data_IF_373790538679
#
_entry.id   IF_373790538679
#
_cell.length_a   1.000
_cell.length_b   1.000
_cell.length_c   1.000
_cell.angle_alpha   90.00
_cell.angle_beta   90.00
_cell.angle_gamma   90.00
#
_symmetry.space_group_name_H-M   'P 1'
#
loop_
_entity.id
_entity.type
_entity.pdbx_description
1 polymer ?
#
# COMPACT_ATOMS: atom_id res chain seq x y z
N UNK A 1 6.11 33.29 28.47
CA UNK A 1 6.57 32.84 27.81
C UNK A 1 8.31 33.15 26.96
N UNK A 2 8.98 32.25 26.90
CA UNK A 2 9.78 32.24 25.85
C UNK A 2 9.65 31.65 24.61
N UNK A 3 9.89 32.87 23.74
CA UNK A 3 9.80 32.33 22.24
C UNK A 3 10.99 30.91 21.91
N UNK A 4 9.74 30.15 21.10
CA UNK A 4 10.91 29.19 20.58
C UNK A 4 11.48 29.45 19.31
N UNK A 5 12.47 28.48 19.58
CA UNK A 5 13.74 28.35 18.89
C UNK A 5 14.77 30.04 18.46
N UNK A 6 15.84 29.84 17.80
CA UNK A 6 16.39 30.74 18.11
C UNK A 6 16.45 31.65 16.98
N UNK A 7 16.65 32.97 17.26
CA UNK A 7 16.22 34.21 16.71
C UNK A 7 16.77 34.09 15.35
N UNK A 8 17.85 34.13 15.10
CA UNK A 8 18.86 34.36 14.00
C UNK A 8 18.39 33.30 12.80
N UNK A 9 18.75 34.30 11.52
CA UNK A 9 18.74 33.18 10.25
C UNK A 9 19.54 32.35 9.96
N UNK A 10 18.92 31.21 9.12
CA UNK A 10 19.60 30.22 8.51
C UNK A 10 21.31 30.66 8.02
N UNK A 11 21.74 31.93 7.25
CA UNK A 11 23.00 32.30 7.32
C UNK A 11 23.83 32.14 8.59
N UNK A 12 23.31 32.62 9.79
CA UNK A 12 23.99 32.64 10.93
C UNK A 12 24.71 31.15 11.13
N UNK A 13 23.65 30.01 11.16
CA UNK A 13 23.84 28.56 11.41
C UNK A 13 25.05 28.09 10.60
N UNK A 14 24.96 28.26 8.73
CA UNK A 14 26.02 28.23 7.83
C UNK A 14 27.40 29.18 7.91
N UNK A 15 27.61 29.92 8.82
CA UNK A 15 28.28 30.61 9.22
C UNK A 15 29.22 30.24 10.56
N UNK A 16 28.24 29.78 11.44
CA UNK A 16 29.02 29.24 12.36
C UNK A 16 28.54 27.94 12.52
N UNK A 17 28.64 27.02 11.76
CA UNK A 17 29.17 26.07 11.28
C UNK A 17 30.56 25.16 11.23
N UNK A 18 30.98 23.93 11.58
CA UNK A 18 31.84 23.39 11.69
C UNK A 18 32.79 23.42 10.16
N UNK A 19 33.86 24.06 9.80
CA UNK A 19 34.77 24.23 7.61
C UNK A 19 34.44 23.09 7.49
N UNK A 20 34.53 21.94 7.35
CA UNK A 20 34.46 20.32 7.30
C UNK A 20 33.53 20.54 6.24
N UNK A 21 31.81 21.10 7.01
CA UNK A 21 30.38 20.63 6.54
C UNK A 21 30.34 21.88 4.87
N UNK A 22 31.42 22.85 5.03
CA UNK A 22 31.31 23.76 4.29
C UNK A 22 29.92 24.56 4.15
N UNK A 23 29.19 25.02 3.10
CA UNK A 23 27.85 25.44 3.01
C UNK A 23 26.94 24.38 3.17
N UNK A 24 26.63 23.44 3.03
CA UNK A 24 25.72 22.17 3.58
C UNK A 24 25.46 22.51 4.94
N UNK A 25 24.09 22.71 5.75
CA UNK A 25 23.96 22.60 6.70
C UNK A 25 22.72 21.68 7.21
N UNK A 26 22.54 20.36 6.13
CA UNK A 26 21.90 19.39 6.19
C UNK A 26 22.77 18.16 5.89
N UNK A 27 22.24 16.47 6.20
CA UNK A 27 22.33 15.53 5.35
C UNK A 27 21.87 14.70 4.52
N UNK A 28 21.77 14.69 3.36
CA UNK A 28 20.85 13.75 2.98
C UNK A 28 21.25 11.93 2.61
N UNK A 29 20.46 11.15 2.79
CA UNK A 29 20.58 9.77 3.06
C UNK A 29 19.12 9.38 2.01
N UNK A 30 19.57 8.46 1.32
CA UNK A 30 18.69 7.29 0.13
C UNK A 30 17.80 6.46 0.98
N UNK A 31 16.63 6.48 1.65
CA UNK A 31 15.77 6.00 2.35
C UNK A 31 15.81 4.10 1.84
N UNK A 32 16.11 3.44 2.61
CA UNK A 32 15.39 1.95 2.46
C UNK A 32 14.42 2.20 1.48
N UNK A 33 14.69 1.21 0.68
CA UNK A 33 13.39 0.82 -0.49
C UNK A 33 12.85 -0.66 -0.91
N UNK A 34 13.15 -1.65 0.55
CA UNK A 34 13.17 -2.64 0.68
C UNK A 34 11.37 -3.29 0.87
N UNK A 35 11.02 -3.58 0.21
CA UNK A 35 8.96 -4.19 0.30
C UNK A 35 9.04 -5.38 1.19
N UNK A 36 10.45 -6.02 1.49
CA UNK A 36 9.94 -7.46 2.97
C UNK A 36 9.62 -6.62 4.14
N UNK A 37 8.37 -7.77 4.56
CA UNK A 37 7.67 -8.00 5.70
C UNK A 37 9.13 -8.10 6.78
N UNK A 38 8.60 -7.81 8.03
CA UNK A 38 8.06 -6.42 8.62
C UNK A 38 8.06 -5.04 8.13
N UNK A 39 7.28 -4.05 7.93
CA UNK A 39 7.54 -2.95 7.77
C UNK A 39 8.25 -2.15 8.95
N UNK A 40 8.28 -2.56 9.88
CA UNK A 40 8.90 -2.34 11.42
C UNK A 40 9.40 -3.39 11.61
N UNK A 41 10.46 -3.26 12.53
CA UNK A 41 10.72 -4.25 13.56
C UNK A 41 11.26 -3.14 14.86
N UNK A 42 10.37 -3.21 16.15
CA UNK A 42 11.09 -2.68 17.35
C UNK A 42 11.21 -3.73 17.88
N UNK A 43 12.78 -3.16 18.89
CA UNK A 43 13.54 -3.83 20.22
C UNK A 43 13.69 -3.30 21.04
N UNK A 44 12.65 -3.70 22.06
CA UNK A 44 12.98 -3.36 23.35
C UNK A 44 14.60 -3.90 24.04
N UNK A 45 14.65 -2.58 24.49
CA UNK A 45 16.46 -2.46 25.55
C UNK A 45 15.92 -2.05 26.99
N UNK A 46 16.86 -2.92 28.09
CA UNK A 46 17.35 -2.56 29.14
C UNK A 46 19.20 -2.34 28.96
N UNK A 47 19.62 -1.08 29.46
CA UNK A 47 20.87 -0.40 28.78
C UNK A 47 21.26 -0.15 30.13
N UNK A 48 22.50 -0.52 30.83
CA UNK A 48 23.04 0.22 31.98
C UNK A 48 23.87 1.72 31.34
N UNK A 49 23.53 3.04 31.73
CA UNK A 49 24.36 3.91 30.82
C UNK A 49 24.99 4.72 32.08
N UNK A 50 26.78 4.65 31.61
CA UNK A 50 27.57 5.10 32.99
C UNK A 50 27.30 6.40 33.57
N UNK A 51 27.49 7.38 34.89
CA UNK A 51 27.09 8.13 34.95
C UNK A 51 28.26 8.48 35.60
N UNK A 52 28.34 10.01 35.75
CA UNK A 52 29.56 10.65 35.98
C UNK A 52 30.22 10.57 37.19
N UNK A 53 29.15 10.53 38.23
CA UNK A 53 28.78 10.62 39.70
C UNK A 53 28.62 9.12 40.54
N UNK A 54 28.24 7.98 39.73
CA UNK A 54 27.68 6.90 40.83
C UNK A 54 27.46 5.59 39.70
N UNK A 55 27.35 4.67 40.42
CA UNK A 55 27.08 3.38 39.55
C UNK A 55 25.56 3.38 38.20
N UNK A 56 25.92 2.71 37.38
CA UNK A 56 25.51 2.86 36.10
C UNK A 56 23.96 2.51 36.58
N UNK A 57 23.19 3.68 35.53
CA UNK A 57 21.91 3.38 35.35
C UNK A 57 21.12 2.51 34.31
N UNK A 58 20.11 2.38 35.00
CA UNK A 58 19.56 1.14 34.05
C UNK A 58 18.15 2.08 33.09
N UNK A 59 18.24 1.70 32.16
CA UNK A 59 17.42 2.74 30.86
C UNK A 59 16.47 1.81 30.38
N UNK A 60 15.11 1.99 30.03
CA UNK A 60 14.63 1.14 29.36
C UNK A 60 14.21 2.03 28.37
N UNK A 61 14.12 1.47 26.66
CA UNK A 61 13.37 1.97 25.85
C UNK A 61 13.38 1.17 24.84
N UNK A 62 13.07 1.45 23.56
CA UNK A 62 13.16 1.06 22.45
C UNK A 62 13.75 1.33 20.78
N UNK A 63 14.07 0.78 20.45
CA UNK A 63 14.52 1.00 18.65
C UNK A 63 13.15 0.17 18.12
N UNK A 64 13.13 1.12 16.84
CA UNK A 64 11.96 0.32 15.83
C UNK A 64 13.01 1.27 14.72
N UNK A 65 13.35 0.01 13.71
CA UNK A 65 13.24 -0.14 12.42
C UNK A 65 12.66 -0.24 11.35
N UNK A 66 12.55 0.95 10.48
CA UNK A 66 11.86 0.83 9.69
C UNK A 66 11.67 0.76 8.69
N UNK A 67 11.46 -0.03 7.20
CA UNK A 67 11.59 -0.23 6.19
C UNK A 67 10.83 0.54 5.26
N UNK A 68 11.19 1.00 4.13
CA UNK A 68 10.63 1.77 2.97
C UNK A 68 9.71 2.57 3.69
N UNK A 69 10.97 3.75 4.36
CA UNK A 69 10.19 4.75 4.89
C UNK A 69 9.47 5.75 3.73
N UNK A 70 9.61 6.38 2.51
CA UNK A 70 8.67 6.81 1.59
C UNK A 70 7.35 6.08 2.09
N UNK A 71 7.34 5.03 2.04
CA UNK A 71 5.64 4.66 1.47
C UNK A 71 4.66 3.97 3.70
N UNK A 72 6.05 3.80 4.50
CA UNK A 72 5.42 3.15 5.64
C UNK A 72 5.57 4.38 6.62
N UNK A 73 6.04 5.58 6.63
CA UNK A 73 6.40 6.77 7.78
C UNK A 73 5.52 8.16 7.45
N UNK A 74 4.74 8.48 8.17
CA UNK A 74 3.90 9.44 8.45
C UNK A 74 4.24 10.58 9.69
N UNK A 75 4.11 11.73 9.38
CA UNK A 75 3.88 12.70 10.25
C UNK A 75 2.52 13.13 9.87
N UNK A 76 1.46 12.81 11.40
CA UNK A 76 0.64 13.04 11.48
C UNK A 76 -0.25 13.94 12.15
N UNK A 77 -0.87 15.10 12.55
CA UNK A 77 -1.01 15.90 12.81
C UNK A 77 -2.43 15.32 14.36
N UNK A 78 -2.67 16.55 15.37
CA UNK A 78 -3.34 15.69 16.62
C UNK A 78 -4.76 15.86 15.89
N UNK A 79 -5.20 14.56 16.00
CA UNK A 79 -6.33 14.19 16.13
C UNK A 79 -6.91 14.18 14.70
N UNK A 80 -5.67 14.02 13.78
CA UNK A 80 -6.29 14.19 12.11
C UNK A 80 -5.82 15.50 11.16
N UNK A 81 -5.90 15.64 10.31
CA UNK A 81 -5.67 16.20 9.31
C UNK A 81 -6.58 17.95 9.88
N UNK A 82 -6.05 18.92 10.00
CA UNK A 82 -6.44 20.42 10.58
C UNK A 82 -6.23 20.15 11.97
N UNK A 83 -5.88 19.08 12.91
CA UNK A 83 -5.28 19.20 14.21
C UNK A 83 -4.11 20.96 14.61
N UNK A 84 -3.32 20.81 13.67
CA UNK A 84 -2.80 21.84 14.06
C UNK A 84 -3.00 23.03 13.91
N UNK A 85 -3.87 23.41 12.96
CA UNK A 85 -4.60 24.52 12.84
C UNK A 85 -5.56 25.08 13.91
N UNK A 86 -6.24 24.05 14.39
CA UNK A 86 -7.30 24.31 15.47
C UNK A 86 -6.44 24.29 16.96
N UNK A 87 -5.55 24.03 17.15
CA UNK A 87 -4.30 23.82 18.10
C UNK A 87 -4.73 23.06 19.17
N UNK A 88 -5.41 21.47 18.69
CA UNK A 88 -5.46 20.69 19.02
C UNK A 88 -4.35 19.91 19.77
N UNK A 89 -4.55 19.33 20.74
CA UNK A 89 -3.57 17.85 22.03
C UNK A 89 -4.77 16.76 22.41
N UNK A 90 -3.88 15.93 21.22
CA UNK A 90 -4.67 14.52 21.94
C UNK A 90 -3.83 13.32 22.44
N UNK A 91 -3.83 12.51 23.27
CA UNK A 91 -2.61 11.39 23.35
C UNK A 91 -2.09 10.78 22.17
N UNK A 92 -1.05 10.04 22.02
CA UNK A 92 -0.76 10.04 20.52
C UNK A 92 -1.65 7.92 19.95
N UNK A 93 -1.66 7.41 21.31
CA UNK A 93 -2.85 6.47 21.07
C UNK A 93 -4.12 6.90 19.91
N UNK A 94 -4.44 8.00 20.17
CA UNK A 94 -6.16 8.55 19.46
C UNK A 94 -5.66 8.96 17.76
N UNK A 95 -4.51 9.48 18.06
CA UNK A 95 -4.12 9.80 16.32
C UNK A 95 -3.67 8.73 16.10
N UNK A 96 -2.98 7.61 16.59
CA UNK A 96 -2.63 6.27 15.71
C UNK A 96 -3.48 5.47 15.64
N UNK A 97 -4.36 5.67 16.07
CA UNK A 97 -5.92 4.49 15.71
C UNK A 97 -6.15 5.15 14.41
N UNK A 98 -6.32 6.52 14.76
CA UNK A 98 -6.94 7.03 13.45
C UNK A 98 -6.13 7.25 11.96
N UNK A 99 -4.37 6.93 12.11
CA UNK A 99 -3.26 6.83 10.92
C UNK A 99 -3.31 5.22 10.68
N UNK A 100 -4.24 4.58 11.37
CA UNK A 100 -3.81 2.85 11.52
C UNK A 100 -2.36 2.78 11.84
N UNK A 101 -1.32 3.19 12.71
CA UNK A 101 -0.39 2.89 12.86
C UNK A 101 0.24 1.80 13.67
N UNK A 102 0.97 0.72 13.34
CA UNK A 102 1.91 -0.07 13.58
C UNK A 102 2.85 0.37 14.64
N UNK A 103 3.57 1.52 14.58
CA UNK A 103 4.00 1.99 15.49
C UNK A 103 3.92 3.52 15.40
N UNK A 104 3.98 3.75 16.99
CA UNK A 104 3.67 5.47 16.81
C UNK A 104 4.58 5.58 18.00
N UNK A 105 5.23 7.60 17.92
CA UNK A 105 5.60 7.99 18.94
C UNK A 105 5.15 9.80 19.14
N UNK A 106 5.49 10.24 19.76
CA UNK A 106 4.83 11.43 19.96
C UNK A 106 6.31 12.52 19.12
N UNK A 107 5.89 12.88 18.25
CA UNK A 107 6.50 13.70 17.22
C UNK A 107 7.75 15.30 17.76
N UNK A 108 6.74 16.51 16.46
CA UNK A 108 7.35 17.78 16.93
C UNK A 108 7.05 18.32 18.16
N UNK A 109 7.95 19.86 18.74
CA UNK A 109 7.42 20.08 19.70
C UNK A 109 5.63 21.01 19.42
N UNK A 110 5.39 21.56 21.03
CA UNK A 110 4.14 22.48 21.02
C UNK A 110 4.23 23.30 21.94
N UNK A 111 3.17 24.22 21.85
CA UNK A 111 3.32 25.33 23.33
C UNK A 111 2.14 24.37 24.10
N UNK A 112 2.88 24.28 25.07
CA UNK A 112 1.82 23.56 26.77
C UNK A 112 0.63 24.13 27.35
N UNK A 113 0.48 25.50 26.77
CA UNK A 113 -0.73 26.37 26.88
C UNK A 113 -1.60 26.62 26.11
N UNK A 114 -1.44 26.99 24.60
CA UNK A 114 -1.93 27.17 23.33
C UNK A 114 -2.64 25.81 22.65
N UNK A 115 -1.49 24.80 22.50
CA UNK A 115 -1.44 23.98 22.07
C UNK A 115 -1.17 23.82 20.56
N UNK A 116 -0.33 25.18 20.31
CA UNK A 116 0.13 25.44 18.81
C UNK A 116 1.14 24.40 18.74
N UNK A 117 1.48 23.69 17.46
CA UNK A 117 2.13 23.22 16.69
C UNK A 117 3.51 24.30 16.46
N UNK A 118 4.73 23.35 16.81
CA UNK A 118 5.79 24.23 16.35
C UNK A 118 6.96 23.68 15.71
N UNK A 119 7.85 24.70 15.01
CA UNK A 119 8.42 24.79 13.93
C UNK A 119 7.82 24.05 12.18
N UNK A 120 8.71 23.85 11.65
CA UNK A 120 8.05 22.77 10.07
C UNK A 120 7.46 22.04 10.51
N UNK A 121 6.07 21.66 9.57
CA UNK A 121 5.02 20.66 9.64
C UNK A 121 4.59 20.18 8.41
N UNK A 122 5.25 19.15 7.78
CA UNK A 122 4.76 18.49 6.51
C UNK A 122 4.11 17.02 6.57
N UNK A 123 2.59 16.92 6.19
CA UNK A 123 2.03 15.68 6.72
C UNK A 123 1.24 15.23 5.07
N UNK A 124 1.95 13.53 5.26
CA UNK A 124 1.36 13.21 3.38
C UNK A 124 1.68 14.20 2.57
N UNK A 125 2.51 14.94 2.16
CA UNK A 125 2.47 15.93 0.89
C UNK A 125 1.70 17.62 1.27
N UNK A 126 1.18 17.62 2.65
CA UNK A 126 0.89 18.51 2.75
C UNK A 126 1.59 19.41 3.91
N UNK A 127 1.78 20.88 3.47
CA UNK A 127 2.39 21.90 3.98
C UNK A 127 1.12 22.31 5.75
N UNK A 128 1.21 21.72 6.29
CA UNK A 128 0.48 22.10 7.52
C UNK A 128 1.18 23.28 8.50
N UNK A 129 2.66 23.27 8.69
CA UNK A 129 2.73 24.67 9.13
C UNK A 129 4.72 24.86 8.75
N UNK A 130 4.96 26.35 8.03
CA UNK A 130 6.13 26.87 7.78
C UNK A 130 6.50 27.70 9.23
N UNK A 131 7.48 27.49 9.41
CA UNK A 131 8.54 28.07 10.71
C UNK A 131 9.30 29.25 10.17
N UNK A 132 8.96 29.63 8.80
CA UNK A 132 9.50 30.86 8.30
C UNK A 132 11.17 31.23 8.32
N UNK A 133 11.85 29.96 8.23
CA UNK A 133 13.58 29.86 8.23
C UNK A 133 13.51 30.12 9.70
N UNK A 134 12.76 29.52 10.70
CA UNK A 134 13.25 29.46 12.07
C UNK A 134 14.48 27.98 12.23
N UNK A 135 15.47 28.15 13.15
CA UNK A 135 16.59 27.63 12.67
C UNK A 135 17.09 26.21 14.01
N UNK A 136 15.85 25.29 14.13
CA UNK A 136 15.89 24.16 14.94
C UNK A 136 16.22 22.54 13.69
N UNK A 137 16.80 21.69 14.22
CA UNK A 137 16.92 20.67 13.86
C UNK A 137 15.86 20.03 13.37
N UNK A 138 15.99 19.17 12.28
CA UNK A 138 14.75 19.09 10.93
C UNK A 138 14.87 17.49 10.90
N UNK A 139 14.18 16.60 10.73
CA UNK A 139 14.31 15.61 10.06
C UNK A 139 12.60 15.58 8.91
N UNK A 140 12.82 14.89 7.58
CA UNK A 140 12.11 15.00 6.36
C UNK A 140 11.97 13.83 5.24
N UNK A 141 11.45 13.56 4.76
CA UNK A 141 11.31 12.57 3.68
C UNK A 141 10.48 13.30 2.26
N UNK A 142 12.10 13.38 1.42
CA UNK A 142 11.14 14.02 -0.07
C UNK A 142 10.84 13.19 -1.07
N UNK A 143 10.14 13.46 -1.88
CA UNK A 143 9.25 12.80 -3.23
C UNK A 143 9.78 11.59 -3.63
N UNK A 144 11.31 11.62 -3.68
CA UNK A 144 11.86 10.80 -4.09
C UNK A 144 12.55 9.38 -3.18
N UNK A 145 12.10 9.87 -1.98
CA UNK A 145 12.59 9.25 -1.05
C UNK A 145 14.04 9.32 0.02
N UNK A 146 14.33 10.72 -0.24
CA UNK A 146 15.57 11.02 0.33
C UNK A 146 15.34 11.90 1.78
N UNK A 147 16.07 10.81 2.73
CA UNK A 147 15.61 11.49 3.98
C UNK A 147 16.94 12.36 4.20
N UNK A 148 16.27 13.29 5.14
CA UNK A 148 17.42 14.70 4.80
C UNK A 148 16.85 15.34 6.36
N UNK A 149 18.72 15.27 7.18
CA UNK A 149 18.27 15.78 8.53
C UNK A 149 19.41 17.00 8.76
N UNK A 150 19.19 17.80 9.56
CA UNK A 150 19.75 19.25 10.00
C UNK A 150 18.63 20.31 9.95
N UNK A 151 19.47 21.55 9.36
CA UNK A 151 19.28 22.94 9.10
C UNK A 151 18.83 22.98 8.01
N UNK A 152 17.04 23.55 7.67
CA UNK A 152 16.94 23.80 6.73
C UNK A 152 16.28 25.35 6.59
N UNK A 153 16.92 25.99 5.02
CA UNK A 153 16.16 27.44 5.14
C UNK A 153 14.75 27.08 4.55
N UNK A 154 13.94 28.35 4.35
CA UNK A 154 12.64 28.20 4.17
C UNK A 154 12.47 27.72 1.93
N UNK A 155 13.64 28.32 1.53
CA UNK A 155 13.82 27.59 0.45
C UNK A 155 14.00 26.37 -0.05
N UNK A 156 14.40 25.98 0.71
CA UNK A 156 14.79 24.04 1.11
C UNK A 156 13.50 23.39 1.34
N UNK A 157 12.48 24.14 2.41
CA UNK A 157 11.21 23.53 2.90
C UNK A 157 10.71 23.88 1.50
N UNK A 158 10.25 24.57 0.86
CA UNK A 158 9.59 25.32 -0.25
C UNK A 158 9.74 25.05 -1.52
N UNK A 159 10.79 24.03 -1.75
CA UNK A 159 11.11 23.25 -2.95
C UNK A 159 10.39 22.73 -3.06
N UNK A 160 9.77 22.93 -4.72
CA UNK A 160 8.84 22.33 -5.85
C UNK A 160 9.32 21.47 -6.69
N UNK A 161 10.86 21.00 -6.70
CA UNK A 161 11.49 20.22 -7.49
C UNK A 161 11.48 18.93 -7.33
N UNK A 162 11.57 18.82 -5.86
CA UNK A 162 11.66 17.31 -5.30
C UNK A 162 10.96 17.90 -3.65
N UNK A 163 9.61 18.16 -3.75
CA UNK A 163 9.42 18.35 -2.02
C UNK A 163 9.08 17.49 -1.35
N UNK A 164 9.36 18.04 -0.23
CA UNK A 164 8.98 17.03 1.00
C UNK A 164 7.67 16.29 1.29
N UNK A 165 7.54 15.09 1.62
CA UNK A 165 6.16 14.39 1.73
C UNK A 165 5.62 14.21 3.03
N UNK A 166 7.07 14.42 4.13
CA UNK A 166 7.18 14.44 5.44
C UNK A 166 8.20 15.27 6.25
N UNK A 167 8.09 15.94 6.90
CA UNK A 167 9.07 17.06 7.65
C UNK A 167 8.29 17.39 9.24
N UNK A 168 9.31 16.95 10.03
CA UNK A 168 8.82 17.61 11.65
C UNK A 168 10.05 18.09 11.87
N UNK A 169 9.76 18.70 13.23
CA UNK A 169 10.87 19.86 13.32
C UNK A 169 11.15 19.18 15.22
N UNK A 170 12.54 19.17 14.95
CA UNK A 170 12.87 18.43 16.86
C UNK A 170 13.77 19.56 17.49
N UNK A 171 14.51 19.40 18.27
CA UNK A 171 15.37 20.22 19.07
C UNK A 171 16.66 19.71 19.26
N UNK A 172 17.94 20.13 18.70
CA UNK A 172 19.22 19.81 18.64
C UNK A 172 19.24 18.39 17.83
N UNK A 173 20.16 18.34 16.62
CA UNK A 173 20.94 17.49 16.12
C UNK A 173 21.94 17.21 17.32
N UNK A 174 21.10 15.66 16.87
CA UNK A 174 22.21 14.54 17.90
C UNK A 174 23.51 14.08 17.45
N UNK A 175 23.66 13.74 16.09
CA UNK A 175 24.27 12.55 15.32
C UNK A 175 24.33 13.13 14.24
N UNK A 176 25.32 13.74 13.56
CA UNK A 176 25.66 14.53 11.80
C UNK A 176 27.19 13.63 11.62
N UNK A 177 26.84 12.25 11.17
CA UNK A 177 27.72 11.50 10.28
C UNK A 177 28.11 10.96 11.07
N UNK A 178 27.51 10.41 11.68
CA UNK A 178 27.98 8.94 13.07
C UNK A 178 28.40 9.81 14.19
N UNK A 179 28.83 11.34 13.98
CA UNK A 179 29.10 11.79 14.68
C UNK A 179 28.64 12.99 16.23
N UNK A 180 29.01 13.14 17.10
CA UNK A 180 28.33 13.66 18.42
C UNK A 180 28.25 15.17 17.94
N UNK A 181 27.08 15.97 17.63
CA UNK A 181 26.71 16.95 17.18
C UNK A 181 25.91 18.13 17.82
N UNK A 182 26.04 17.77 19.42
CA UNK A 182 25.08 18.71 20.28
C UNK A 182 25.91 20.33 20.71
N UNK A 183 27.48 20.24 20.71
CA UNK A 183 27.70 21.52 20.79
C UNK A 183 27.55 22.22 19.38
N UNK A 184 27.89 22.16 18.32
CA UNK A 184 27.47 22.91 17.20
C UNK A 184 25.77 22.97 17.32
N UNK A 185 25.06 21.83 17.78
CA UNK A 185 23.82 22.31 18.10
C UNK A 185 23.69 23.28 18.87
N UNK A 186 24.37 23.73 20.10
CA UNK A 186 24.13 24.57 20.76
C UNK A 186 24.22 25.96 20.02
N UNK A 187 25.25 25.91 19.35
CA UNK A 187 25.59 27.35 18.60
C UNK A 187 24.61 27.82 17.87
N UNK A 188 23.95 26.45 16.95
CA UNK A 188 23.00 26.82 16.30
C UNK A 188 21.77 27.40 16.28
N UNK A 189 21.32 26.42 17.82
CA UNK A 189 19.76 26.54 17.94
C UNK A 189 19.38 27.40 18.91
N UNK A 190 20.58 28.36 19.23
CA UNK A 190 20.31 29.36 20.53
C UNK A 190 19.19 30.20 20.76
N UNK A 191 18.28 30.37 21.60
CA UNK A 191 18.40 31.64 22.06
C UNK A 191 17.01 31.18 23.02
N UNK A 192 16.83 32.10 23.89
CA UNK A 192 15.88 31.94 25.54
C UNK A 192 14.79 31.01 25.51
N UNK A 193 15.20 30.18 26.31
CA UNK A 193 14.28 29.27 27.36
C UNK A 193 13.56 28.13 26.80
N UNK A 194 13.85 26.70 26.70
CA UNK A 194 12.78 25.91 26.64
C UNK A 194 12.02 25.83 28.10
N UNK A 195 10.61 25.39 27.91
CA UNK A 195 9.58 24.83 29.01
C UNK A 195 10.36 24.20 30.32
N UNK A 196 11.87 23.55 30.34
CA UNK A 196 12.34 22.91 31.13
C UNK A 196 13.51 24.27 31.55
N UNK A 197 13.67 25.30 31.21
CA UNK A 197 14.80 26.31 31.85
C UNK A 197 15.54 26.98 30.60
N UNK A 198 17.28 27.11 31.13
CA UNK A 198 17.92 27.18 29.68
C UNK A 198 18.49 26.30 28.72
N UNK A 199 18.64 26.35 27.79
CA UNK A 199 18.95 25.59 26.57
C UNK A 199 20.30 24.46 27.09
N UNK A 200 21.27 25.00 28.14
CA UNK A 200 22.24 24.08 28.88
C UNK A 200 21.19 23.22 29.44
N UNK A 201 20.64 24.12 30.42
CA UNK A 201 19.71 22.83 31.32
C UNK A 201 18.78 21.65 30.33
N UNK A 202 18.15 22.39 29.44
CA UNK A 202 17.83 20.73 28.61
C UNK A 202 18.51 19.91 28.18
N UNK A 203 19.56 20.31 27.87
CA UNK A 203 21.08 19.40 27.14
C UNK A 203 21.17 18.22 27.93
N UNK A 204 21.51 18.91 29.52
CA UNK A 204 22.37 18.54 30.72
C UNK A 204 21.51 17.23 31.52
N UNK A 205 20.05 18.08 31.58
CA UNK A 205 19.08 17.50 32.69
C UNK A 205 18.83 15.75 31.80
N UNK A 206 18.46 14.69 33.24
CA UNK A 206 18.10 13.66 32.48
C UNK A 206 16.40 13.82 32.59
N UNK A 207 16.03 13.30 31.51
CA UNK A 207 14.41 12.70 31.38
C UNK A 207 14.17 11.51 30.28
N UNK A 208 12.95 11.38 30.23
CA UNK A 208 12.65 10.58 28.82
C UNK A 208 13.09 11.49 27.63
N UNK A 209 13.43 10.61 26.22
CA UNK A 209 13.97 10.87 25.52
C UNK A 209 12.98 10.45 24.51
N UNK A 210 13.02 11.29 22.90
CA UNK A 210 12.81 10.54 21.71
C UNK A 210 13.22 11.26 20.62
N UNK A 211 13.73 11.08 20.03
CA UNK A 211 14.44 11.06 18.32
C UNK A 211 14.19 10.00 17.25
N UNK A 212 14.43 10.58 16.18
CA UNK A 212 14.22 10.13 14.57
C UNK A 212 15.84 10.44 14.13
N UNK A 213 16.08 9.10 13.84
CA UNK A 213 17.78 9.13 12.99
C UNK A 213 17.37 8.09 11.51
N UNK A 214 19.01 7.50 11.28
CA UNK A 214 18.93 6.79 9.91
C UNK A 214 20.21 5.41 10.42
N UNK A 215 19.68 5.07 9.65
CA UNK A 215 21.30 3.59 9.74
C UNK A 215 21.94 4.15 8.00
N UNK A 216 23.31 3.56 8.38
CA UNK A 216 23.95 2.54 6.76
C UNK A 216 23.01 2.66 6.13
N UNK A 217 22.56 1.25 6.54
CA UNK A 217 21.12 1.15 5.13
C UNK A 217 20.42 1.58 5.13
N UNK A 218 20.39 3.08 5.20
CA UNK A 218 19.34 3.68 4.90
C UNK A 218 17.74 3.55 5.70
N UNK A 219 18.01 2.45 6.80
CA UNK A 219 16.66 2.35 6.99
C UNK A 219 16.11 3.23 8.42
N UNK A 220 15.02 4.01 8.52
CA UNK A 220 14.50 5.06 9.12
C UNK A 220 14.53 4.24 10.70
N UNK A 221 15.20 5.09 11.47
CA UNK A 221 15.46 4.60 13.49
C UNK A 221 14.21 5.29 14.02
N UNK A 222 13.30 5.06 15.01
CA UNK A 222 12.74 6.03 15.56
C UNK A 222 13.30 5.40 17.12
N UNK A 223 13.91 6.16 18.44
CA UNK A 223 14.43 5.62 19.47
C UNK A 223 13.02 6.15 20.47
N UNK A 224 12.77 5.58 21.69
CA UNK A 224 12.20 6.28 22.86
C UNK A 224 12.79 5.53 23.94
N UNK A 225 12.62 6.36 25.09
CA UNK A 225 14.03 5.91 26.10
C UNK A 225 12.47 6.63 27.50
N UNK A 226 12.55 5.93 27.99
CA UNK A 226 11.50 5.99 29.08
C UNK A 226 12.53 7.09 30.49
N UNK A 227 11.86 7.52 31.12
CA UNK A 227 12.49 8.46 31.95
C UNK A 227 11.58 9.40 33.14
N UNK A 228 12.20 10.22 33.87
CA UNK A 228 11.40 11.41 34.35
C UNK A 228 12.32 12.41 34.91
N UNK A 229 12.15 13.63 34.32
CA UNK A 229 13.20 14.69 34.54
C UNK A 229 13.58 15.06 36.15
N UNK A 230 15.11 14.53 35.84
CA UNK A 230 15.91 15.26 36.95
C UNK A 230 16.07 13.52 37.81
N UNK A 231 15.23 12.48 37.73
CA UNK A 231 14.94 11.61 38.04
C UNK A 231 15.68 10.20 37.37
N UNK A 232 14.97 9.87 36.50
CA UNK A 232 15.11 8.18 35.31
C UNK A 232 15.15 9.03 33.80
N UNK A 233 16.02 8.41 33.39
CA UNK A 233 15.92 8.25 31.59
C UNK A 233 17.97 8.78 31.38
N UNK A 234 17.46 9.15 30.05
CA UNK A 234 18.92 10.19 29.89
C UNK A 234 19.11 11.54 29.31
N UNK A 235 20.37 12.44 29.85
CA UNK A 235 20.51 13.52 28.89
C UNK A 235 20.96 13.31 27.41
N UNK A 236 21.04 14.26 26.73
CA UNK A 236 21.53 14.35 25.08
C UNK A 236 22.80 14.01 24.92
N UNK A 237 23.54 13.92 25.83
CA UNK A 237 24.83 13.52 25.36
C UNK A 237 25.21 11.97 25.20
N UNK A 238 24.39 11.73 26.66
CA UNK A 238 24.09 10.09 26.55
C UNK A 238 23.27 9.28 25.66
N UNK A 239 22.31 10.18 25.41
CA UNK A 239 21.36 9.40 24.05
C UNK A 239 22.35 9.41 22.57
N UNK A 240 22.89 10.61 22.32
CA UNK A 240 23.82 10.71 21.85
C UNK A 240 24.90 9.62 20.99
N UNK A 241 25.71 9.41 22.15
CA UNK A 241 26.79 8.64 22.26
C UNK A 241 25.96 6.98 22.41
N UNK A 242 24.52 6.73 22.56
CA UNK A 242 23.71 5.53 22.93
C UNK A 242 23.52 5.10 21.27
N UNK A 243 23.08 6.20 20.90
CA UNK A 243 22.54 6.35 19.20
C UNK A 243 23.93 5.87 18.24
N UNK A 244 25.58 6.50 18.35
CA UNK A 244 26.45 6.24 17.88
C UNK A 244 27.08 4.73 18.33
N UNK A 245 26.26 4.24 19.39
CA UNK A 245 27.12 3.18 19.67
C UNK A 245 26.36 1.73 18.66
N UNK A 246 24.77 2.25 18.69
CA UNK A 246 24.44 0.99 17.64
C UNK A 246 24.18 1.64 15.88
N UNK A 247 25.26 2.37 15.62
CA UNK A 247 25.30 2.57 14.02
C UNK A 247 24.22 3.53 13.78
N UNK A 248 24.07 4.31 14.51
CA UNK A 248 22.88 5.54 13.81
C UNK A 248 23.95 6.79 12.94
N UNK A 249 23.35 7.32 12.22
CA UNK A 249 24.56 8.17 11.35
C UNK A 249 24.26 9.61 11.54
N UNK A 250 22.88 9.78 11.16
CA UNK A 250 22.36 11.08 11.75
C UNK A 250 20.98 11.17 12.32
N UNK A 251 20.94 12.05 13.67
CA UNK A 251 19.84 11.76 14.20
C UNK A 251 18.98 13.25 14.56
N UNK A 252 18.31 13.50 14.86
CA UNK A 252 17.68 14.77 15.61
C UNK A 252 16.72 14.07 17.16
N UNK A 253 16.69 15.23 18.08
CA UNK A 253 16.38 15.20 19.32
C UNK A 253 14.84 15.46 18.87
N UNK A 254 13.54 14.98 19.27
CA UNK A 254 12.01 15.34 19.40
C UNK A 254 11.77 15.21 20.87
N UNK A 255 10.48 15.91 20.48
CA UNK A 255 9.86 15.98 22.05
C UNK A 255 9.93 14.94 23.22
N UNK A 256 9.93 15.03 24.48
CA UNK A 256 10.42 14.36 25.45
C UNK A 256 9.98 14.48 26.52
N UNK A 257 10.65 13.87 27.60
CA UNK A 257 9.94 14.42 28.98
C UNK A 257 8.59 13.65 29.46
N UNK A 258 7.45 14.63 29.82
CA UNK A 258 5.97 13.93 29.92
C UNK A 258 5.53 13.72 28.42
N UNK A 259 5.57 14.25 27.65
CA UNK A 259 5.27 14.07 25.96
C UNK A 259 5.88 12.41 25.82
N UNK A 260 6.84 12.21 25.93
CA UNK A 260 7.71 10.97 25.42
C UNK A 260 6.64 9.78 25.30
N UNK A 261 6.18 9.39 24.38
CA UNK A 261 4.98 8.10 24.08
C UNK A 261 5.45 6.68 23.27
N UNK A 262 5.30 5.73 23.83
CA UNK A 262 5.36 5.10 22.24
C UNK A 262 3.96 4.08 22.46
N UNK A 263 3.64 3.75 21.38
CA UNK A 263 2.26 3.16 21.07
C UNK A 263 2.67 1.91 20.09
N UNK A 264 2.36 0.83 20.27
CA UNK A 264 2.49 -0.45 19.61
C UNK A 264 1.16 -1.19 19.32
N UNK A 265 0.65 -0.88 17.60
CA UNK A 265 -0.50 -1.51 17.25
C UNK A 265 -1.45 -0.88 18.26
N UNK A 266 -1.79 0.32 18.21
CA UNK A 266 -2.92 1.55 19.15
C UNK A 266 -3.10 0.91 20.54
N UNK A 267 -2.04 0.53 21.36
CA UNK A 267 -1.66 -0.05 22.70
C UNK A 267 -0.60 0.92 23.13
N UNK A 268 -0.33 1.68 24.01
CA UNK A 268 0.46 2.09 25.04
C UNK A 268 1.62 0.82 25.37
N UNK A 269 2.76 1.31 24.95
CA UNK A 269 4.07 0.06 25.04
C UNK A 269 5.09 0.82 25.90
N UNK A 270 4.83 2.03 26.22
CA UNK A 270 6.18 2.97 27.36
C UNK A 270 4.96 3.23 28.55
N UNK A 271 6.62 3.66 29.87
CA UNK A 271 6.12 4.17 30.60
C UNK A 271 5.68 5.98 30.91
N UNK A 272 5.07 6.38 30.40
CA UNK A 272 4.46 7.84 30.55
C UNK A 272 5.30 8.56 31.91
N UNK A 273 5.98 9.66 32.18
CA UNK A 273 6.33 10.34 33.41
C UNK A 273 5.37 11.37 34.21
N UNK A 274 4.09 11.90 33.33
CA UNK A 274 3.52 12.43 33.75
C UNK A 274 2.32 11.47 34.88
N UNK A 275 1.76 12.16 36.18
CA UNK A 275 0.72 11.75 36.57
C UNK A 275 -0.53 11.44 36.25
N UNK A 276 -1.75 10.93 36.50
CA UNK A 276 -3.19 11.02 35.69
C UNK A 276 -3.72 12.01 36.98
N UNK A 277 -4.62 12.86 36.28
CA UNK A 277 -5.28 14.00 36.65
C UNK A 277 -6.00 13.39 37.80
N UNK A 278 -6.58 12.51 37.99
CA UNK A 278 -7.39 11.44 38.81
C UNK A 278 -6.86 10.77 40.21
N UNK A 279 -5.44 10.60 40.11
CA UNK A 279 -4.81 9.90 41.19
C UNK A 279 -3.23 9.84 40.46
N UNK A 280 -2.79 10.81 41.41
CA UNK A 280 -1.20 11.08 41.37
C UNK A 280 -0.13 9.79 41.83
N UNK A 281 -0.97 9.05 42.05
CA UNK A 281 -0.22 7.18 41.73
C UNK A 281 0.00 6.96 40.67
N UNK A 282 -0.59 7.04 39.62
CA UNK A 282 -0.47 6.58 38.85
C UNK A 282 -0.07 7.65 37.34
N UNK A 283 0.67 6.92 36.67
CA UNK A 283 1.42 7.62 35.34
C UNK A 283 0.20 7.65 33.62
N UNK A 284 0.23 8.76 33.26
CA UNK A 284 -0.71 8.87 31.79
C UNK A 284 -0.09 9.23 31.13
N UNK A 285 -0.32 8.92 29.74
CA UNK A 285 0.22 9.68 28.79
C UNK A 285 -0.16 10.97 28.51
N UNK A 286 0.42 11.77 27.92
CA UNK A 286 0.50 13.64 27.91
C UNK A 286 -0.59 13.71 26.23
N UNK A 287 -1.24 14.64 26.68
CA UNK A 287 -1.86 15.00 25.18
C UNK A 287 -0.81 16.20 24.28
N UNK A 288 -0.48 14.92 23.34
CA UNK A 288 0.45 16.06 22.75
C UNK A 288 0.10 16.62 21.55
N UNK A 289 1.00 17.07 20.31
CA UNK A 289 0.11 17.97 19.29
C UNK A 289 0.72 16.75 17.70
N UNK A 290 1.88 16.75 17.27
CA UNK A 290 1.85 15.66 16.06
C UNK A 290 2.32 14.58 17.07
N UNK A 291 2.41 13.75 15.67
CA UNK A 291 3.21 12.21 15.98
C UNK A 291 3.78 12.22 15.11
N UNK A 292 4.92 10.93 15.13
CA UNK A 292 5.41 10.25 13.92
C UNK A 292 4.81 8.64 13.94
N UNK A 293 4.30 8.50 12.71
CA UNK A 293 3.28 7.05 12.80
C UNK A 293 3.92 6.14 11.74
N UNK A 294 4.39 4.96 11.67
CA UNK A 294 4.69 3.61 11.16
C UNK A 294 3.59 3.06 10.73
N UNK A 295 2.85 2.58 9.70
CA UNK A 295 1.66 1.72 9.19
C UNK A 295 2.25 1.15 7.81
N UNK A 296 1.23 -0.07 7.50
CA UNK A 296 1.31 -0.69 6.21
C UNK A 296 1.28 0.45 5.14
N UNK A 297 2.51 0.21 4.15
CA UNK A 297 2.32 1.17 2.33
C UNK A 297 0.88 1.13 2.27
N UNK A 298 0.24 2.82 2.28
CA UNK A 298 -0.74 2.44 1.34
C UNK A 298 -0.99 2.52 -0.30
N UNK A 299 -2.15 1.68 -0.53
CA UNK A 299 -2.35 1.09 -1.71
C UNK A 299 -2.30 2.09 -2.96
N UNK A 300 -1.42 1.92 -3.93
CA UNK A 300 -1.99 2.28 -5.58
C UNK A 300 -2.34 1.69 -6.10
N UNK A 301 -3.18 2.37 -6.62
CA UNK A 301 -4.63 3.11 -6.29
C UNK A 301 -5.09 2.58 -5.35
N UNK A 302 -5.63 4.49 -4.23
CA UNK A 302 -5.88 4.64 -3.05
C UNK A 302 -7.64 3.68 -2.77
N UNK A 303 -7.19 3.00 -1.80
CA UNK A 303 -8.66 2.01 -1.44
C UNK A 303 -9.43 1.15 -2.55
N UNK A 304 -8.56 0.64 -3.52
CA UNK A 304 -8.68 -0.38 -4.34
C UNK A 304 -10.02 -0.39 -4.63
N UNK A 305 -10.62 0.61 -4.98
CA UNK A 305 -11.92 1.10 -4.95
C UNK A 305 -13.01 0.63 -4.57
N UNK A 306 -12.55 0.58 -3.01
CA UNK A 306 -13.41 -0.53 -1.99
C UNK A 306 -13.98 -2.27 -3.03
N UNK A 307 -13.08 -3.09 -3.66
CA UNK A 307 -13.46 -3.72 -4.52
C UNK A 307 -11.80 -4.80 -4.06
N UNK A 308 -11.54 -4.51 -3.22
CA UNK A 308 -10.48 -5.69 -2.58
C UNK A 308 -9.36 -4.92 -1.03
N UNK A 309 -8.62 -5.76 -0.97
CA UNK A 309 -7.67 -6.00 0.13
C UNK A 309 -6.32 -5.38 -0.25
N UNK A 310 -5.95 -4.08 0.83
CA UNK A 310 -5.24 -3.92 0.08
C UNK A 310 -3.53 -4.87 1.01
N UNK A 311 -2.74 -5.09 -0.09
CA UNK A 311 -1.64 -5.89 0.86
C UNK A 311 -0.04 -5.64 0.03
N UNK A 312 0.31 -4.74 1.06
CA UNK A 312 1.73 -4.52 0.55
C UNK A 312 1.73 -2.69 -0.43
N UNK A 313 0.63 -2.32 0.12
CA UNK A 313 0.69 -1.53 -0.94
C UNK A 313 0.15 -1.74 -2.29
N UNK A 314 -0.52 -3.02 -2.89
CA UNK A 314 -1.16 -2.79 -3.74
C UNK A 314 -2.37 -3.92 -3.77
N UNK A 315 -3.26 -3.60 -4.75
CA UNK A 315 -4.67 -4.26 -4.42
C UNK A 315 -4.57 -5.52 -5.02
N UNK A 316 -5.44 -6.34 -4.04
CA UNK A 316 -6.01 -7.81 -4.19
C UNK A 316 -7.01 -7.65 -4.27
N UNK A 317 -8.07 -7.94 -5.65
CA UNK A 317 -9.05 -7.53 -6.02
C UNK A 317 -9.88 -8.79 -5.29
N UNK A 318 -11.29 -8.18 -4.40
CA UNK A 318 -11.95 -9.23 -4.00
C UNK A 318 -13.28 -9.90 -4.79
N UNK A 319 -13.13 -11.63 -4.97
CA UNK A 319 -14.24 -12.22 -5.85
C UNK A 319 -13.13 -12.01 -6.73
N UNK A 320 -13.32 -12.93 -7.90
CA UNK A 320 -13.28 -13.21 -9.23
C UNK A 320 -13.79 -12.48 -10.30
N UNK A 321 -14.39 -11.15 -10.34
CA UNK A 321 -14.99 -10.18 -10.71
C UNK A 321 -14.31 -8.86 -10.67
N UNK A 322 -13.87 -8.60 -10.18
CA UNK A 322 -13.04 -7.48 -9.73
C UNK A 322 -11.48 -7.58 -10.70
N UNK A 323 -10.96 -6.40 -11.39
CA UNK A 323 -9.88 -6.64 -11.79
C UNK A 323 -9.33 -5.38 -12.16
N UNK A 324 -7.96 -5.19 -12.52
CA UNK A 324 -7.10 -4.52 -13.06
C UNK A 324 -6.32 -3.70 -12.13
N UNK A 325 -5.15 -3.17 -11.55
CA UNK A 325 -4.40 -2.77 -11.28
C UNK A 325 -5.26 -1.75 -9.18
N UNK A 326 -6.52 -1.34 -9.80
CA UNK A 326 -7.47 -0.51 -8.83
C UNK A 326 -8.64 -1.26 -8.39
N UNK A 327 -8.91 -2.23 -9.03
CA UNK A 327 -9.83 -3.51 -8.52
C UNK A 327 -11.38 -2.73 -9.46
N UNK A 328 -10.96 -1.64 -10.19
CA UNK A 328 -11.99 -0.71 -10.96
C UNK A 328 -12.56 -1.40 -11.84
N UNK A 329 -12.28 -2.97 -12.66
CA UNK A 329 -12.52 -2.79 -13.68
C UNK A 329 -13.16 -4.47 -13.45
N UNK A 330 -15.34 -4.53 -13.49
CA UNK A 330 -15.78 -5.45 -13.10
C UNK A 330 -15.21 -6.10 -14.55
N UNK A 331 -15.00 -7.52 -14.65
CA UNK A 331 -14.74 -8.22 -15.28
C UNK A 331 -15.63 -9.51 -15.14
N UNK A 332 -17.14 -9.48 -15.70
CA UNK A 332 -18.06 -10.39 -15.69
C UNK A 332 -17.45 -11.59 -16.63
N UNK A 333 -16.86 -12.15 -16.86
CA UNK A 333 -16.48 -12.80 -18.13
C UNK A 333 -17.10 -12.53 -19.70
N UNK A 334 -16.92 -13.62 -20.47
CA UNK A 334 -16.91 -13.21 -21.97
C UNK A 334 -18.79 -12.74 -22.25
N UNK A 335 -18.82 -11.79 -22.95
CA UNK A 335 -20.22 -11.22 -23.10
C UNK A 335 -21.01 -10.76 -22.08
N UNK A 336 -20.47 -10.51 -21.20
CA UNK A 336 -21.18 -9.83 -19.69
C UNK A 336 -21.82 -11.02 -19.39
N UNK A 337 -21.78 -11.84 -18.90
CA UNK A 337 -22.29 -12.98 -18.53
C UNK A 337 -22.90 -14.06 -19.01
N UNK A 338 -21.98 -14.30 -20.06
CA UNK A 338 -22.57 -15.34 -21.02
C UNK A 338 -23.47 -14.86 -22.33
N UNK A 339 -24.22 -13.77 -22.11
CA UNK A 339 -25.40 -13.28 -22.77
C UNK A 339 -26.90 -14.17 -21.99
N UNK A 340 -26.25 -14.49 -20.30
CA UNK A 340 -27.35 -15.45 -19.64
C UNK A 340 -27.59 -15.05 -18.91
N UNK A 341 -26.92 -13.75 -18.19
CA UNK A 341 -27.19 -12.76 -17.03
C UNK A 341 -27.05 -11.57 -16.72
N UNK A 342 -26.54 -10.99 -15.70
CA UNK A 342 -26.91 -9.18 -15.67
C UNK A 342 -25.34 -9.64 -14.78
N UNK A 343 -24.56 -8.76 -15.06
CA UNK A 343 -23.28 -8.35 -14.26
C UNK A 343 -24.02 -7.19 -13.50
N UNK A 344 -23.36 -7.83 -12.05
CA UNK A 344 -23.64 -6.80 -10.85
C UNK A 344 -22.40 -6.96 -10.12
N UNK A 345 -22.44 -5.75 -9.42
CA UNK A 345 -20.71 -5.71 -8.18
C UNK A 345 -20.58 -6.79 -7.52
N UNK A 346 -21.44 -8.05 -7.27
CA UNK A 346 -21.50 -9.33 -6.27
C UNK A 346 -20.81 -10.61 -7.76
N UNK A 347 -20.97 -10.02 -9.11
CA UNK A 347 -20.33 -11.15 -10.10
C UNK A 347 -22.21 -11.42 -10.79
N UNK A 348 -21.98 -12.12 -11.93
CA UNK A 348 -22.93 -12.43 -12.50
C UNK A 348 -24.45 -12.88 -12.11
N UNK A 349 -25.02 -12.42 -12.06
CA UNK A 349 -26.78 -12.97 -11.59
C UNK A 349 -27.35 -13.57 -13.02
N UNK A 350 -27.31 -14.92 -12.78
CA UNK A 350 -27.45 -15.60 -14.19
C UNK A 350 -29.61 -15.88 -14.38
N UNK A 351 -29.42 -15.64 -15.31
CA UNK A 351 -31.04 -16.06 -16.01
C UNK A 351 -31.38 -17.26 -15.64
N UNK A 352 -32.39 -17.15 -15.56
CA UNK A 352 -33.29 -19.15 -15.14
C UNK A 352 -32.72 -19.96 -16.05
N UNK A 353 -32.49 -20.62 -15.54
CA UNK A 353 -31.54 -22.04 -16.68
C UNK A 353 -30.23 -22.07 -16.99
N UNK A 354 -29.42 -21.00 -16.12
CA UNK A 354 -28.15 -20.64 -16.33
C UNK A 354 -27.78 -20.68 -14.92
N UNK A 355 -26.25 -21.34 -14.86
CA UNK A 355 -25.33 -21.23 -13.67
C UNK A 355 -24.00 -21.05 -13.91
N UNK A 356 -22.92 -21.27 -12.59
CA UNK A 356 -21.57 -20.65 -12.74
C UNK A 356 -21.52 -19.26 -12.44
N UNK A 357 -19.91 -19.30 -12.33
CA UNK A 357 -19.67 -17.38 -12.03
C UNK A 357 -19.95 -16.86 -13.17
N UNK A 358 -20.07 -16.78 -14.56
CA UNK A 358 -20.39 -16.48 -15.42
C UNK A 358 -21.65 -16.80 -16.58
N UNK A 359 -22.63 -17.72 -15.38
CA UNK A 359 -23.59 -18.24 -16.35
C UNK A 359 -23.51 -19.08 -18.05
N UNK A 360 -22.21 -19.63 -17.91
CA UNK A 360 -22.09 -20.18 -19.05
C UNK A 360 -22.30 -21.80 -19.19
N UNK A 361 -22.61 -22.28 -17.52
CA UNK A 361 -23.50 -23.32 -17.29
C UNK A 361 -24.66 -23.53 -17.41
N UNK A 362 -25.75 -24.56 -18.26
CA UNK A 362 -26.98 -24.94 -17.54
C UNK A 362 -27.31 -25.72 -16.84
N UNK A 363 -28.77 -25.44 -16.50
CA UNK A 363 -28.93 -26.11 -14.84
C UNK A 363 -28.55 -27.59 -14.60
N UNK A 364 -28.24 -28.31 -13.45
CA UNK A 364 -27.82 -29.51 -13.76
C UNK A 364 -29.46 -29.92 -13.67
N UNK A 365 -29.60 -31.62 -13.73
CA UNK A 365 -30.50 -31.83 -13.56
C UNK A 365 -31.28 -32.17 -12.41
N UNK A 366 -32.71 -31.51 -12.55
CA UNK A 366 -33.44 -31.57 -10.99
C UNK A 366 -33.10 -29.87 -10.47
N UNK A 367 -32.86 -29.39 -11.18
CA UNK A 367 -32.94 -27.69 -11.25
C UNK A 367 -33.10 -27.28 -11.84
N UNK A 368 -34.01 -26.22 -11.59
CA UNK A 368 -34.93 -24.72 -12.51
C UNK A 368 -34.52 -23.44 -12.26
N UNK A 369 -34.63 -22.39 -13.12
CA UNK A 369 -34.72 -20.55 -12.33
C UNK A 369 -33.26 -20.08 -12.21
N UNK A 370 -33.37 -19.10 -11.92
CA UNK A 370 -32.22 -18.22 -11.54
C UNK A 370 -31.28 -18.83 -10.91
N UNK A 371 -30.36 -18.91 -11.26
CA UNK A 371 -29.21 -19.08 -10.53
C UNK A 371 -29.44 -20.96 -10.04
N UNK A 372 -30.45 -21.44 -11.05
CA UNK A 372 -30.55 -22.84 -10.65
C UNK A 372 -31.31 -23.34 -9.16
N UNK A 373 -31.82 -22.17 -8.18
CA UNK A 373 -31.70 -22.66 -6.93
C UNK A 373 -33.31 -22.64 -6.74
N UNK A 374 -33.92 -23.18 -7.49
CA UNK A 374 -35.03 -24.18 -7.30
C UNK A 374 -34.96 -25.50 -7.66
N UNK A 375 -35.50 -26.45 -7.01
CA UNK A 375 -35.99 -27.68 -7.27
C UNK A 375 -37.14 -28.21 -7.75
N UNK A 376 -36.95 -29.17 -8.97
CA UNK A 376 -37.76 -29.75 -10.15
C UNK A 376 -39.01 -30.62 -9.01
N UNK A 377 -40.32 -29.98 -9.20
CA UNK A 377 -41.35 -31.01 -8.92
C UNK A 377 -41.22 -32.80 -9.33
N UNK A 378 -40.20 -32.99 -9.30
CA UNK A 378 -40.62 -34.87 -9.55
C UNK A 378 -40.13 -35.51 -8.56
N UNK A 379 -40.55 -36.84 -8.55
CA UNK A 379 -40.09 -37.94 -7.95
C UNK A 379 -38.73 -38.14 -7.94
N UNK A 380 -37.59 -38.05 -7.44
CA UNK A 380 -36.37 -38.44 -8.21
C UNK A 380 -35.96 -37.49 -9.02
N UNK A 381 -34.40 -37.30 -9.49
CA UNK A 381 -34.01 -36.37 -9.90
C UNK A 381 -34.08 -36.29 -11.88
N UNK A 382 -34.93 -35.79 -11.88
CA UNK A 382 -35.58 -36.15 -13.44
C UNK A 382 -35.66 -34.80 -14.28
N UNK A 383 -35.88 -35.08 -15.82
CA UNK A 383 -35.31 -33.42 -16.55
C UNK A 383 -36.37 -32.85 -16.45
N UNK A 384 -36.65 -31.93 -15.70
CA UNK A 384 -37.71 -31.01 -16.51
C UNK A 384 -36.96 -29.47 -17.00
N UNK A 385 -37.58 -28.44 -17.76
CA UNK A 385 -37.74 -27.62 -18.12
C UNK A 385 -36.52 -26.46 -16.77
N UNK A 386 -35.89 -26.31 -17.55
CA UNK A 386 -34.14 -25.44 -16.85
C UNK A 386 -34.73 -23.49 -16.36
N UNK A 387 -35.59 -23.42 -17.37
CA UNK A 387 -36.33 -22.14 -17.20
C UNK A 387 -37.45 -21.72 -16.49
N UNK A 388 -38.36 -22.64 -16.38
CA UNK A 388 -39.84 -23.17 -15.78
C UNK A 388 -40.00 -24.11 -14.72
N UNK A 389 -39.13 -25.50 -14.33
CA UNK A 389 -39.70 -26.09 -13.88
C UNK A 389 -40.42 -27.00 -14.25
N UNK A 390 -41.14 -26.95 -15.70
CA UNK A 390 -42.00 -27.48 -15.85
C UNK A 390 -41.79 -29.08 -16.39
N UNK A 391 -42.49 -30.12 -15.23
CA UNK A 391 -41.91 -31.68 -15.80
C UNK A 391 -42.50 -31.90 -17.11
N UNK A 392 -41.47 -32.81 -17.89
CA UNK A 392 -41.81 -32.65 -19.52
C UNK A 392 -43.17 -33.67 -20.09
N UNK A 393 -43.88 -34.20 -18.98
CA UNK A 393 -45.23 -34.97 -18.85
C UNK A 393 -46.51 -34.20 -19.47
N UNK A 394 -46.06 -32.84 -20.04
CA UNK A 394 -47.17 -31.81 -20.56
C UNK A 394 -46.52 -31.71 -22.55
N UNK A 395 -45.18 -32.51 -22.88
CA UNK A 395 -44.76 -32.33 -24.29
C UNK A 395 -45.85 -33.62 -24.73
N UNK A 396 -46.34 -34.95 -24.15
CA UNK A 396 -46.21 -35.63 -24.64
C UNK A 396 -48.32 -35.74 -25.26
N UNK A 397 -48.84 -34.13 -24.34
CA UNK A 397 -50.00 -34.07 -24.67
C UNK A 397 -50.00 -33.59 -26.27
N UNK A 398 -48.86 -32.49 -26.37
CA UNK A 398 -48.92 -31.78 -27.70
C UNK A 398 -48.44 -33.19 -29.19
N UNK A 399 -48.37 -34.02 -28.79
CA UNK A 399 -48.01 -35.02 -29.64
C UNK A 399 -49.42 -36.00 -29.89
N UNK A 400 -50.12 -35.93 -29.10
CA UNK A 400 -51.54 -36.43 -28.68
C UNK A 400 -52.10 -35.39 -29.30
N UNK A 401 -52.05 -34.57 -29.69
CA UNK A 401 -53.26 -33.60 -29.93
C UNK A 401 -52.85 -33.14 -31.48
N UNK A 402 -52.21 -33.31 -31.96
CA UNK A 402 -51.25 -33.61 -33.12
C UNK A 402 -51.42 -34.64 -34.28
N UNK A 403 -51.74 -35.90 -33.29
CA UNK A 403 -51.83 -37.08 -33.97
C UNK A 403 -53.55 -36.74 -34.15
N UNK A 404 -54.04 -36.38 -33.71
CA UNK A 404 -55.76 -36.38 -33.45
C UNK A 404 -56.33 -35.69 -34.41
N UNK A 405 -55.56 -34.99 -35.75
CA UNK A 405 -56.89 -34.23 -37.14
C UNK A 405 -56.95 -34.62 -37.85
N UNK A 406 -57.73 -35.50 -38.41
CA UNK A 406 -57.54 -36.34 -39.73
C UNK A 406 -57.64 -35.47 -40.64
N UNK A 407 -57.68 -33.86 -40.54
CA UNK A 407 -57.22 -32.69 -41.61
C UNK A 407 -56.17 -32.64 -42.34
N UNK A 408 -55.05 -33.01 -41.38
CA UNK A 408 -53.22 -32.67 -41.73
C UNK A 408 -53.12 -33.64 -42.38
N UNK A 409 -53.29 -34.72 -42.63
CA UNK A 409 -52.82 -36.33 -43.56
C UNK A 409 -53.13 -35.65 -44.69
N UNK A 410 -54.30 -35.52 -45.18
CA UNK A 410 -54.28 -34.81 -46.42
C UNK A 410 -53.87 -33.81 -46.87
N UNK A 411 -53.67 -32.71 -46.52
CA UNK A 411 -52.76 -31.68 -47.01
C UNK A 411 -51.37 -32.05 -46.74
N UNK A 412 -50.62 -33.15 -45.61
CA UNK A 412 -49.21 -33.56 -45.88
C UNK A 412 -48.94 -34.36 -47.23
N UNK A 413 -50.08 -35.51 -47.31
CA UNK A 413 -49.74 -36.26 -49.06
C UNK A 413 -50.08 -35.41 -49.77
N UNK A 414 -50.56 -33.93 -49.90
CA UNK A 414 -50.54 -33.44 -51.22
C UNK A 414 -49.12 -32.59 -51.71
N UNK A 415 -48.91 -32.09 -50.30
CA UNK A 415 -47.52 -31.07 -50.51
C UNK A 415 -46.35 -32.13 -50.75
N UNK A 416 -46.30 -33.23 -50.17
CA UNK A 416 -45.48 -34.27 -50.08
C UNK A 416 -45.44 -35.25 -52.07
N UNK A 417 -46.68 -35.32 -52.83
CA UNK A 417 -46.58 -35.69 -53.92
C UNK A 417 -46.64 -33.95 -54.46
N UNK A 418 -46.94 -32.99 -54.43
CA UNK A 418 -46.33 -31.72 -55.18
C UNK A 418 -44.56 -31.68 -54.92
N UNK A 419 -44.32 -31.45 -53.84
CA UNK A 419 -42.80 -31.73 -54.01
C UNK A 419 -41.89 -32.64 -54.83
N UNK A 420 -42.65 -33.81 -55.08
CA UNK A 420 -42.23 -35.35 -55.37
C UNK A 420 -42.01 -35.18 -57.05
N UNK A 421 -43.65 -34.32 -57.52
CA UNK A 421 -43.67 -33.61 -58.47
C UNK A 421 -42.33 -32.49 -59.34
N UNK A 422 -42.51 -31.40 -57.93
CA UNK A 422 -41.44 -31.17 -58.61
C UNK A 422 -39.78 -30.99 -58.79
N UNK A 423 -39.67 -31.90 -57.79
CA UNK A 423 -37.83 -32.83 -58.19
C UNK A 423 -38.34 -33.86 -59.63
N UNK A 424 -39.25 -34.36 -59.45
CA UNK A 424 -39.21 -35.24 -61.10
C UNK A 424 -39.10 -33.57 -61.87
N UNK A 425 -39.66 -32.43 -62.30
CA UNK A 425 -39.63 -32.13 -63.43
C UNK A 425 -38.34 -30.97 -63.50
N UNK A 426 -37.78 -31.25 -62.04
CA UNK A 426 -36.23 -30.63 -62.01
C UNK A 426 -35.37 -31.72 -62.20
N UNK A 427 -35.16 -32.55 -62.24
CA UNK A 427 -34.67 -33.88 -62.55
C UNK A 427 -35.01 -33.83 -64.16
N UNK A 428 -35.62 -33.68 -64.72
CA UNK A 428 -35.83 -34.03 -66.20
C UNK A 428 -35.27 -32.52 -66.98
N UNK A 429 -35.51 -31.62 -66.23
CA UNK A 429 -35.05 -29.75 -66.71
C UNK A 429 -33.35 -30.40 -66.68
N UNK A 430 -32.82 -30.97 -65.97
CA UNK A 430 -31.69 -30.52 -65.83
C UNK A 430 -30.53 -31.71 -66.58
N UNK A 431 -31.57 -33.02 -66.93
CA UNK A 431 -30.83 -33.95 -68.03
C UNK A 431 -31.01 -33.41 -69.62
N UNK A 432 -31.62 -32.23 -69.79
CA UNK A 432 -32.27 -31.50 -71.03
C UNK A 432 -31.02 -30.55 -71.15
N UNK A 433 -30.73 -29.84 -70.06
CA UNK A 433 -30.08 -28.85 -70.05
C UNK A 433 -28.64 -29.67 -70.00
N UNK A 434 -28.05 -30.90 -69.94
CA UNK A 434 -26.92 -31.29 -69.88
C UNK A 434 -26.50 -31.95 -70.93
N UNK A 435 -27.73 -32.26 -72.14
CA UNK A 435 -27.56 -32.68 -73.29
C UNK A 435 -27.09 -31.40 -74.70
N UNK A 436 -27.63 -30.11 -73.94
CA UNK A 436 -27.04 -28.85 -74.80
C UNK A 436 -25.63 -28.66 -75.08
N UNK A 437 -25.20 -28.58 -73.48
CA UNK A 437 -23.70 -27.79 -73.24
C UNK A 437 -22.03 -28.56 -73.77
N UNK A 438 -22.59 -30.14 -74.30
CA UNK A 438 -21.64 -30.57 -74.64
C UNK A 438 -21.25 -30.95 -76.03
N UNK A 439 -21.60 -29.51 -76.63
CA UNK A 439 -20.95 -28.84 -78.34
C UNK A 439 -21.15 -27.76 -78.27
N UNK A 440 -20.09 -27.08 -77.80
CA UNK A 440 -19.16 -25.95 -78.74
C UNK A 440 -17.82 -25.69 -77.29
N UNK A 441 -16.83 -26.37 -77.72
CA UNK A 441 -15.48 -25.97 -76.90
C UNK A 441 -14.62 -24.92 -77.60
N UNK A 442 -13.97 -24.17 -77.14
CA UNK A 442 -12.65 -23.22 -77.38
C UNK A 442 -12.50 -22.09 -76.94
N UNK A 443 -11.83 -21.64 -76.01
CA UNK A 443 -10.78 -20.13 -76.04
C UNK A 443 -10.94 -19.89 -74.54
N UNK A 444 -9.51 -20.06 -73.98
CA UNK A 444 -8.24 -19.71 -74.32
C UNK A 444 -8.21 -18.17 -73.40
N UNK A 445 -7.92 -18.07 -72.50
CA UNK A 445 -6.32 -17.31 -71.49
C UNK A 445 -6.53 -16.68 -70.62
N UNK A 446 -5.05 -16.95 -69.94
CA UNK A 446 -4.29 -16.57 -68.90
C UNK A 446 -4.66 -15.82 -67.37
N UNK A 447 -4.50 -16.29 -66.42
CA UNK A 447 -3.84 -15.50 -65.15
C UNK A 447 -2.12 -15.33 -65.39
N UNK A 448 -1.99 -14.20 -65.09
CA UNK A 448 -0.11 -14.10 -65.25
C UNK A 448 -0.18 -13.95 -63.74
N UNK A 449 1.02 -14.53 -62.91
CA UNK A 449 1.58 -14.60 -61.52
C UNK A 449 2.42 -13.59 -61.34
N UNK A 450 2.97 -13.11 -59.76
CA UNK A 450 3.54 -12.16 -59.23
C UNK A 450 3.84 -13.07 -57.79
N UNK A 451 4.68 -14.08 -57.61
CA UNK A 451 6.44 -13.69 -57.14
C UNK A 451 6.64 -13.03 -55.89
N UNK A 452 7.06 -13.57 -55.58
CA UNK A 452 8.31 -13.32 -54.30
C UNK A 452 9.37 -14.47 -54.37
N UNK A 453 10.61 -13.90 -54.91
CA UNK A 453 11.47 -15.06 -54.89
C UNK A 453 12.37 -14.24 -53.70
N UNK A 454 12.72 -15.23 -52.82
CA UNK A 454 14.52 -15.94 -53.05
C UNK A 454 15.26 -14.80 -52.97
N UNK A 455 16.12 -14.62 -51.96
CA UNK A 455 17.36 -16.06 -51.73
C UNK A 455 18.70 -15.60 -50.72
N UNK A 456 19.16 -16.72 -50.33
CA UNK A 456 20.74 -16.65 -49.73
C UNK A 456 21.42 -15.85 -48.61
N UNK A 457 22.44 -16.11 -48.45
CA UNK A 457 23.01 -17.16 -48.01
C UNK A 457 24.03 -17.38 -46.22
N UNK A 458 24.38 -18.14 -46.09
CA UNK A 458 25.43 -18.95 -45.40
C UNK A 458 25.45 -18.48 -43.95
N UNK A 459 25.93 -19.01 -43.07
CA UNK A 459 26.84 -20.61 -42.75
C UNK A 459 26.80 -20.34 -41.56
N UNK A 460 27.19 -22.01 -41.21
CA UNK A 460 27.87 -22.72 -39.78
C UNK A 460 27.35 -22.47 -38.58
N UNK A 461 27.58 -23.19 -37.55
CA UNK A 461 27.71 -24.42 -37.26
C UNK A 461 26.85 -25.38 -36.26
N UNK A 462 27.24 -27.24 -36.75
CA UNK A 462 27.19 -28.03 -35.67
C UNK A 462 25.88 -27.80 -35.44
N UNK A 463 24.91 -29.36 -35.81
CA UNK A 463 25.11 -30.90 -35.36
C UNK A 463 24.55 -31.04 -33.72
N UNK A 464 23.38 -31.27 -34.03
CA UNK A 464 22.94 -32.77 -34.13
C UNK A 464 23.74 -33.67 -33.18
N UNK A 465 22.70 -34.77 -32.41
CA UNK A 465 21.87 -35.06 -32.46
C UNK A 465 21.70 -35.99 -31.27
N UNK A 466 20.54 -36.51 -30.61
CA UNK A 466 19.77 -37.81 -29.93
C UNK A 466 21.05 -38.41 -29.06
N UNK A 467 20.52 -39.31 -28.37
CA UNK A 467 19.23 -39.84 -27.57
C UNK A 467 19.65 -39.77 -26.00
N UNK A 468 18.08 -40.32 -25.44
CA UNK A 468 17.83 -41.29 -24.50
C UNK A 468 19.08 -42.53 -24.05
N UNK A 469 19.39 -42.99 -22.39
CA UNK A 469 17.74 -43.31 -21.72
C UNK A 469 18.53 -43.63 -20.51
N UNK A 470 17.92 -44.09 -19.88
CA UNK A 470 17.73 -44.71 -18.32
C UNK A 470 18.87 -44.81 -17.76
N UNK A 471 18.57 -45.08 -16.51
CA UNK A 471 19.05 -46.07 -15.37
C UNK A 471 20.43 -46.46 -14.50
N UNK A 472 19.87 -46.19 -13.10
CA UNK A 472 20.08 -46.69 -11.53
C UNK A 472 21.12 -46.13 -11.14
N UNK A 473 21.32 -46.30 -9.76
CA UNK A 473 21.70 -46.80 -8.80
C UNK A 473 23.24 -46.41 -8.03
N UNK A 474 23.21 -45.14 -7.07
CA UNK A 474 24.14 -45.95 -5.81
C UNK A 474 25.20 -45.25 -5.54
N UNK A 475 25.12 -44.51 -4.56
CA UNK A 475 25.96 -44.81 -3.39
C UNK A 475 27.14 -43.49 -2.92
N UNK A 476 27.14 -42.68 -2.04
CA UNK A 476 27.64 -42.40 -0.38
C UNK A 476 28.58 -41.20 -0.79
N UNK A 477 28.51 -40.88 1.03
CA UNK A 477 29.39 -40.05 1.44
C UNK A 477 30.32 -39.07 1.05
N UNK A 478 30.35 -37.73 1.07
CA UNK A 478 31.24 -37.06 2.53
C UNK A 478 30.19 -35.88 2.70
#
# INVERSE_FOLDING_TARGET
AGQHGPRHGHRHVRACQPVRHGNVTHEAWPGDNSTGLPAATTRTFVSYIPSAQERSRAVYGHFTFVRNPLRTFSVLEPGGAGGCEEQRRVPVEETARLGRCLVAQNGGYFDMSSGECLGNVVSDGRMVRNAHGLQNAQFGIRRDGTMVFGYLSEEDVLDQANPFVQLVSGVVWLLRDGEVYINQSQIAECDETQTTGTFEKFINVISARTAVGHDSQGQLVLVHVDGQTESRGINLWEMAEFLKQQGIINAINLDGGGSATLVLNGTLASYPSEHCSFDNMWRCPRSISTIVCVHEPACEPADCNGHGDCVQGQCHCAGDFWSGPACDTLDCGPSNCSLHGTCTASGCLCDAGWVGSNCSEACPMGWYGPNCQQLCACEHSCPCNPQTGSSGQEMLLMWIFLLSDRSTWISATFVLALLLAVSAMGNVGLFLKARSERQHGGGEYRYHPLRENGEASHTLTSAACEAEDAQDQSQTLL
#
